data_IF_651634489329
#
_entry.id   IF_651634489329
#
_cell.length_a   1.000
_cell.length_b   1.000
_cell.length_c   1.000
_cell.angle_alpha   90.00
_cell.angle_beta   90.00
_cell.angle_gamma   90.00
#
_symmetry.space_group_name_H-M   'P 1'
#
loop_
_entity.id
_entity.type
_entity.pdbx_description
1 polymer ?
#
# COMPACT_ATOMS: atom_id res chain seq x y z
N UNK A 1 4.16 -18.04 7.62
CA UNK A 1 4.45 -18.49 8.82
C UNK A 1 5.88 -19.92 8.60
N UNK A 2 6.79 -19.80 8.94
CA UNK A 2 8.11 -20.97 9.05
C UNK A 2 8.10 -21.87 9.76
N UNK A 3 8.48 -23.18 10.12
CA UNK A 3 8.76 -23.63 10.92
C UNK A 3 10.28 -24.08 11.18
N UNK A 4 10.81 -24.45 12.12
CA UNK A 4 11.74 -25.35 12.57
C UNK A 4 12.53 -26.42 11.28
N UNK A 5 12.96 -26.17 10.71
CA UNK A 5 13.96 -26.44 9.60
C UNK A 5 13.65 -26.22 8.15
N UNK A 6 13.08 -24.75 7.98
CA UNK A 6 12.74 -24.47 6.64
C UNK A 6 14.38 -23.62 6.27
N UNK A 7 14.77 -23.63 5.15
CA UNK A 7 15.91 -23.87 4.78
C UNK A 7 15.41 -22.18 4.33
N UNK A 8 16.55 -21.21 4.67
CA UNK A 8 16.50 -20.13 4.20
C UNK A 8 15.34 -19.07 4.52
N UNK A 9 14.79 -18.20 5.51
CA UNK A 9 13.38 -17.79 5.96
C UNK A 9 13.29 -16.68 4.17
N UNK A 10 11.93 -16.73 3.62
CA UNK A 10 12.17 -16.28 2.46
C UNK A 10 11.65 -14.59 2.69
N UNK A 11 12.33 -13.69 1.89
CA UNK A 11 12.31 -12.32 2.37
C UNK A 11 10.59 -11.98 3.03
N UNK A 12 10.68 -11.42 3.93
CA UNK A 12 9.45 -11.19 4.38
C UNK A 12 7.93 -10.82 3.43
N UNK A 13 6.86 -10.87 2.86
CA UNK A 13 5.95 -9.99 1.92
C UNK A 13 5.30 -9.13 2.92
N UNK A 14 5.75 -7.92 1.99
CA UNK A 14 5.67 -6.84 2.32
C UNK A 14 3.94 -6.20 2.50
N UNK A 15 3.83 -5.28 3.62
CA UNK A 15 1.87 -5.64 3.85
C UNK A 15 1.65 -6.94 4.22
N UNK A 16 2.11 -8.05 4.29
CA UNK A 16 2.09 -9.21 4.89
C UNK A 16 1.44 -9.08 6.53
N UNK A 17 0.29 -10.10 6.93
CA UNK A 17 -0.67 -10.27 8.53
C UNK A 17 0.66 -10.64 8.64
N UNK A 18 0.16 -10.33 10.47
CA UNK A 18 1.08 -11.21 11.16
C UNK A 18 0.37 -11.18 12.70
N UNK A 19 0.06 -12.25 13.25
CA UNK A 19 -0.35 -12.42 14.18
C UNK A 19 1.01 -12.65 15.41
N UNK A 20 0.64 -11.79 16.30
CA UNK A 20 2.24 -10.99 17.54
C UNK A 20 1.49 -11.57 18.99
N UNK A 21 1.57 -11.88 19.42
CA UNK A 21 1.40 -12.50 20.77
C UNK A 21 2.01 -11.29 21.78
N UNK A 22 1.40 -10.70 22.46
CA UNK A 22 1.25 -9.77 23.46
C UNK A 22 1.18 -9.99 24.78
N UNK A 23 1.80 -9.80 26.23
CA UNK A 23 1.12 -9.84 27.38
C UNK A 23 -0.16 -10.00 27.76
N UNK A 24 -1.24 -9.12 26.95
CA UNK A 24 -2.38 -9.51 27.19
C UNK A 24 -2.99 -9.58 25.96
N UNK A 25 -2.33 -10.96 25.45
CA UNK A 25 -3.11 -11.75 24.40
C UNK A 25 -2.51 -11.77 23.01
N UNK A 26 -3.18 -11.12 21.89
CA UNK A 26 -2.77 -11.39 20.42
C UNK A 26 -2.81 -9.59 19.94
N UNK A 27 -2.23 -9.75 18.93
CA UNK A 27 -2.00 -8.43 17.82
C UNK A 27 -2.18 -8.99 16.56
N UNK A 28 -3.11 -8.42 15.80
CA UNK A 28 -3.29 -8.88 14.49
C UNK A 28 -2.76 -7.31 13.84
N UNK A 29 -1.34 -7.95 13.00
CA UNK A 29 -0.51 -6.43 13.13
C UNK A 29 -0.71 -6.47 11.15
N UNK A 30 -0.30 -5.56 10.28
CA UNK A 30 -0.30 -5.30 9.13
C UNK A 30 1.79 -5.13 9.24
N UNK A 31 2.26 -5.62 8.23
CA UNK A 31 3.83 -5.58 8.23
C UNK A 31 4.55 -4.68 7.10
N UNK A 32 5.25 -3.55 7.06
CA UNK A 32 5.15 -2.68 5.95
C UNK A 32 6.64 -2.33 5.94
N UNK A 33 7.57 -2.93 5.44
CA UNK A 33 9.23 -2.40 5.54
C UNK A 33 9.68 -2.45 6.60
N UNK A 34 9.61 -3.53 7.12
CA UNK A 34 10.06 -3.35 8.67
C UNK A 34 9.51 -2.77 9.76
N UNK A 35 8.25 -2.37 9.42
CA UNK A 35 7.69 -1.66 10.77
C UNK A 35 6.05 -2.22 10.52
N UNK A 36 5.69 -2.41 11.47
CA UNK A 36 4.37 -3.01 11.95
C UNK A 36 3.22 -2.15 12.26
N UNK A 37 2.37 -2.02 11.86
CA UNK A 37 0.77 -1.40 12.27
C UNK A 37 -0.09 -2.28 13.08
N UNK A 38 -0.47 -2.17 14.24
CA UNK A 38 -1.44 -2.98 15.09
C UNK A 38 -3.27 -2.88 14.42
N UNK A 39 -4.03 -3.58 13.69
CA UNK A 39 -5.02 -3.39 13.02
C UNK A 39 -6.22 -4.34 13.66
N UNK A 40 -5.49 -4.83 14.83
CA UNK A 40 -7.14 -5.74 15.82
C UNK A 40 -5.74 -6.54 16.68
N UNK A 41 -6.84 -6.40 17.86
CA UNK A 41 -6.47 -6.97 18.91
C UNK A 41 -7.45 -7.95 19.61
N UNK A 42 -6.91 -9.23 20.08
CA UNK A 42 -7.70 -10.31 20.51
C UNK A 42 -7.25 -11.06 22.22
N UNK A 43 -7.92 -11.44 22.94
CA UNK A 43 -7.40 -11.90 24.34
C UNK A 43 -7.11 -13.25 24.09
N UNK A 44 -7.28 -13.75 23.24
CA UNK A 44 -7.00 -15.11 22.97
C UNK A 44 -6.80 -15.98 21.40
N UNK A 45 -6.09 -17.02 21.49
CA UNK A 45 -5.69 -17.76 19.91
C UNK A 45 -6.71 -17.77 18.95
N UNK A 46 -7.95 -18.38 19.59
CA UNK A 46 -9.82 -18.16 19.02
C UNK A 46 -9.45 -17.04 18.29
N UNK A 47 -10.19 -16.21 19.40
CA UNK A 47 -10.03 -14.71 18.78
C UNK A 47 -9.24 -14.39 17.51
N UNK A 48 -8.04 -14.43 17.94
CA UNK A 48 -6.72 -13.81 16.88
C UNK A 48 -6.87 -14.93 15.34
N UNK A 49 -7.40 -15.82 15.61
CA UNK A 49 -7.51 -16.57 14.27
C UNK A 49 -8.80 -16.09 13.26
N UNK A 50 -10.07 -15.51 14.56
CA UNK A 50 -11.12 -14.59 13.81
C UNK A 50 -11.28 -13.69 13.28
N UNK A 51 -10.27 -13.33 13.82
CA UNK A 51 -10.00 -11.41 13.37
C UNK A 51 -9.24 -11.60 12.22
N UNK A 52 -8.38 -12.91 11.86
CA UNK A 52 -7.55 -13.01 10.48
C UNK A 52 -8.29 -12.86 10.02
N UNK A 53 -9.39 -14.39 10.27
CA UNK A 53 -10.29 -14.67 9.43
C UNK A 53 -11.29 -13.42 8.74
N UNK A 54 -12.22 -12.60 9.62
CA UNK A 54 -12.45 -11.48 9.38
C UNK A 54 -12.09 -10.44 8.51
N UNK A 55 -11.20 -9.99 8.33
CA UNK A 55 -10.12 -9.20 8.02
C UNK A 55 -10.08 -9.49 6.62
N UNK A 56 -9.49 -10.74 6.44
CA UNK A 56 -9.51 -11.45 5.19
C UNK A 56 -10.67 -11.47 3.99
N UNK A 57 -12.03 -12.18 5.01
CA UNK A 57 -13.36 -11.82 4.32
C UNK A 57 -14.42 -10.80 3.46
N UNK A 58 -13.06 -9.46 3.97
CA UNK A 58 -14.04 -8.47 4.10
C UNK A 58 -13.84 -7.79 2.56
N UNK A 59 -15.51 -8.30 1.96
CA UNK A 59 -15.95 -8.02 0.67
C UNK A 59 -15.02 -6.47 0.28
N UNK A 60 -14.39 -6.70 -0.83
CA UNK A 60 -13.45 -6.02 -1.13
C UNK A 60 -14.53 -5.61 -2.79
N UNK A 61 -15.15 -4.42 -3.31
CA UNK A 61 -15.77 -3.84 -4.57
C UNK A 61 -14.37 -4.37 -5.75
N UNK A 62 -15.72 -4.59 -6.46
CA UNK A 62 -15.22 -5.08 -7.93
C UNK A 62 -14.21 -4.25 -8.70
N UNK A 63 -12.93 -4.47 -9.36
CA UNK A 63 -12.47 -3.08 -10.07
C UNK A 63 -13.08 -2.50 -11.16
N UNK A 64 -12.40 -1.22 -11.06
CA UNK A 64 -13.10 0.40 -12.11
C UNK A 64 -12.28 -0.63 -13.40
N UNK A 65 -13.44 -1.01 -13.97
CA UNK A 65 -12.50 -0.43 -15.48
C UNK A 65 -12.35 0.39 -16.34
N UNK A 66 -11.56 0.73 -17.03
CA UNK A 66 -11.21 1.88 -17.55
C UNK A 66 -10.78 1.80 -18.95
N UNK A 67 -11.49 2.04 -19.95
CA UNK A 67 -10.60 2.51 -21.20
C UNK A 67 -9.22 2.76 -21.21
N UNK A 68 -8.23 2.25 -21.88
CA UNK A 68 -7.00 2.89 -21.87
C UNK A 68 -6.80 4.49 -22.14
N UNK A 69 -7.58 4.80 -23.30
CA UNK A 69 -7.31 6.23 -23.69
C UNK A 69 -8.26 7.16 -22.01
N UNK A 70 -9.11 6.38 -21.34
CA UNK A 70 -9.56 7.04 -20.43
C UNK A 70 -8.39 7.38 -19.26
N UNK A 71 -7.72 6.02 -19.14
CA UNK A 71 -6.48 5.59 -18.05
C UNK A 71 -5.41 6.41 -18.02
N UNK A 72 -4.65 6.44 -19.55
CA UNK A 72 -3.60 7.68 -20.05
C UNK A 72 -4.00 9.08 -19.86
N UNK A 73 -5.55 9.49 -19.85
CA UNK A 73 -5.53 10.73 -19.47
C UNK A 73 -5.71 10.81 -17.89
N UNK A 74 -6.03 10.10 -16.88
CA UNK A 74 -6.10 9.90 -15.43
C UNK A 74 -4.71 9.98 -14.92
N UNK A 75 -3.64 9.51 -16.01
CA UNK A 75 -2.28 9.38 -15.71
C UNK A 75 -1.36 11.07 -15.97
N UNK A 76 -1.74 11.26 -17.33
CA UNK A 76 -1.03 12.07 -17.62
C UNK A 76 -1.78 13.78 -16.61
N UNK A 77 -2.89 13.56 -16.19
CA UNK A 77 -3.85 14.62 -15.24
C UNK A 77 -2.86 14.60 -13.83
N UNK A 78 -2.71 13.32 -12.99
CA UNK A 78 -1.77 13.39 -12.12
C UNK A 78 -0.20 13.68 -12.18
N UNK A 79 0.49 13.43 -13.23
CA UNK A 79 1.33 13.67 -13.84
C UNK A 79 2.03 15.10 -13.34
N UNK A 80 0.53 15.98 -13.81
CA UNK A 80 0.52 17.48 -13.52
C UNK A 80 0.57 17.61 -12.11
N UNK A 81 0.40 17.26 -11.38
CA UNK A 81 -0.34 17.51 -9.79
C UNK A 81 1.25 17.02 -9.00
N UNK A 82 2.01 15.73 -9.46
CA UNK A 82 2.74 15.56 -8.70
C UNK A 82 4.19 16.60 -8.47
N UNK A 83 4.37 17.29 -9.57
CA UNK A 83 5.90 18.27 -9.36
C UNK A 83 5.61 19.45 -7.77
N UNK A 84 4.18 19.89 -7.78
CA UNK A 84 3.56 21.02 -7.05
C UNK A 84 3.57 20.05 -5.58
N UNK A 85 3.20 19.23 -5.35
CA UNK A 85 3.22 17.94 -4.35
C UNK A 85 4.74 17.92 -3.78
N UNK A 86 5.31 17.51 -5.02
CA UNK A 86 7.07 17.91 -4.50
C UNK A 86 7.82 19.13 -3.73
N UNK A 87 7.06 20.27 -4.75
CA UNK A 87 7.88 20.93 -3.92
C UNK A 87 7.69 22.00 -2.63
N UNK A 88 5.87 21.04 -2.42
CA UNK A 88 5.30 21.83 -1.01
C UNK A 88 6.17 20.63 0.11
N UNK A 89 6.64 19.42 -0.40
CA UNK A 89 7.35 18.15 0.45
C UNK A 89 8.24 18.99 0.99
N UNK A 90 9.13 19.17 -0.27
CA UNK A 90 10.59 20.00 0.10
C UNK A 90 10.51 21.27 1.34
N UNK A 91 9.29 21.69 0.89
CA UNK A 91 9.57 23.33 1.49
C UNK A 91 8.93 23.29 2.97
N UNK A 92 8.20 21.91 2.78
CA UNK A 92 7.97 21.51 4.71
C UNK A 92 8.23 20.57 5.32
N UNK A 93 9.78 20.73 5.16
CA UNK A 93 10.73 20.06 5.97
C UNK A 93 10.54 18.13 5.55
N UNK A 94 10.48 18.17 4.36
CA UNK A 94 10.79 16.74 4.30
C UNK A 94 9.01 15.62 3.90
N UNK A 95 7.89 16.28 4.95
CA UNK A 95 6.80 15.52 4.85
C UNK A 95 5.49 16.64 5.00
N UNK A 96 4.92 16.25 4.42
CA UNK A 96 3.11 16.66 4.63
C UNK A 96 2.16 16.07 4.87
N UNK A 97 1.25 16.43 5.17
CA UNK A 97 -0.45 15.80 5.42
C UNK A 97 -1.45 16.09 4.83
N UNK A 98 -1.70 15.55 3.42
CA UNK A 98 -2.47 16.11 2.53
C UNK A 98 -3.60 14.80 2.24
N UNK A 99 -4.91 15.47 1.57
CA UNK A 99 -5.79 14.44 0.98
C UNK A 99 -5.55 14.35 -0.35
N UNK A 100 -5.26 13.15 -1.08
CA UNK A 100 -5.23 12.73 -2.26
C UNK A 100 -6.56 12.94 -2.61
N UNK A 101 -6.70 13.71 -3.70
CA UNK A 101 -8.20 13.82 -4.24
C UNK A 101 -8.79 12.78 -5.10
N UNK A 102 -10.33 12.59 -5.31
CA UNK A 102 -10.62 11.26 -6.39
C UNK A 102 -10.18 11.34 -7.68
N UNK A 103 -9.91 10.40 -7.99
CA UNK A 103 -9.17 10.05 -9.67
C UNK A 103 -7.88 9.93 -9.62
N UNK A 104 -7.32 9.70 -8.44
CA UNK A 104 -5.58 9.50 -8.34
C UNK A 104 -5.28 7.95 -8.09
N UNK A 105 -4.34 8.05 -9.90
CA UNK A 105 -3.99 6.39 -9.92
C UNK A 105 -2.45 6.27 -8.91
N UNK A 106 -2.60 5.06 -7.75
CA UNK A 106 -1.97 4.98 -7.26
C UNK A 106 -1.46 3.55 -7.03
N UNK A 107 -0.46 3.14 -6.80
CA UNK A 107 0.30 1.90 -6.81
C UNK A 107 1.09 1.23 -5.81
N UNK A 108 1.36 0.05 -5.33
CA UNK A 108 2.16 -0.36 -4.57
C UNK A 108 2.70 -2.08 -5.35
N UNK A 109 4.01 -1.92 -4.41
CA UNK A 109 4.74 -3.50 -4.93
C UNK A 109 4.50 -4.05 -3.01
N UNK A 110 4.33 -5.02 -3.33
CA UNK A 110 4.11 -6.11 -2.01
C UNK A 110 2.86 -6.95 -2.08
N UNK A 111 2.24 -7.42 -0.53
CA UNK A 111 0.96 -8.01 -0.88
C UNK A 111 -0.11 -6.96 -0.95
N UNK A 112 -1.57 -7.13 -0.41
CA UNK A 112 -2.42 -6.41 -0.96
C UNK A 112 -2.90 -5.41 0.33
N UNK A 113 -2.18 -5.95 1.42
CA UNK A 113 -2.76 -5.31 3.02
C UNK A 113 -1.90 -4.48 3.59
N UNK A 114 -0.82 -3.40 2.83
CA UNK A 114 -0.16 -2.74 3.65
C UNK A 114 -0.84 -0.96 3.77
N UNK A 115 0.32 -0.30 4.22
CA UNK A 115 -0.57 1.28 3.99
C UNK A 115 0.74 2.25 3.33
N UNK A 116 1.58 1.82 2.55
CA UNK A 116 2.43 2.40 1.74
C UNK A 116 1.61 2.43 0.17
N UNK A 117 1.63 3.64 -0.40
CA UNK A 117 1.54 3.41 -1.88
C UNK A 117 2.42 4.76 -2.53
N UNK A 118 2.54 4.52 -3.49
CA UNK A 118 3.07 5.93 -4.04
C UNK A 118 2.37 6.35 -5.61
N UNK A 119 2.07 7.15 -5.60
CA UNK A 119 2.11 7.55 -7.49
C UNK A 119 2.04 5.95 -8.51
N UNK A 120 1.00 6.17 -8.83
CA UNK A 120 1.04 5.21 -10.64
C UNK A 120 2.53 5.38 -10.94
N UNK A 121 2.82 4.03 -11.29
CA UNK A 121 3.97 4.44 -12.16
C UNK A 121 5.54 4.73 -12.21
N UNK A 122 5.60 4.94 -10.33
CA UNK A 122 6.56 5.27 -9.91
C UNK A 122 8.01 4.19 -10.17
N UNK A 123 8.81 4.40 -10.49
CA UNK A 123 10.20 3.19 -11.08
C UNK A 123 10.61 2.32 -9.93
N UNK A 124 10.74 1.30 -9.95
CA UNK A 124 11.01 0.35 -8.69
C UNK A 124 12.16 0.95 -8.06
N UNK A 125 13.49 1.54 -8.58
CA UNK A 125 15.08 2.83 -7.91
C UNK A 125 14.18 3.41 -7.69
N UNK A 126 12.96 4.72 -7.64
CA UNK A 126 12.91 5.85 -7.45
C UNK A 126 12.01 5.72 -5.87
N UNK A 127 11.38 3.87 -5.67
CA UNK A 127 11.11 3.80 -4.65
C UNK A 127 12.01 3.08 -3.49
N UNK A 128 13.08 3.13 -3.66
CA UNK A 128 13.86 2.43 -2.86
C UNK A 128 13.78 1.19 -2.23
N UNK A 129 13.18 0.21 -2.82
CA UNK A 129 12.82 -1.19 -2.39
C UNK A 129 14.16 -2.09 -2.32
N UNK A 130 13.82 -3.08 -1.64
CA UNK A 130 14.70 -4.02 -1.60
C UNK A 130 14.80 -5.13 -2.55
N UNK A 131 15.93 -5.36 -3.13
CA UNK A 131 16.26 -6.20 -4.42
C UNK A 131 14.65 -7.32 -4.24
N UNK A 132 14.64 -7.70 -3.31
CA UNK A 132 13.52 -8.70 -3.02
C UNK A 132 11.79 -8.48 -3.18
N UNK A 133 11.67 -7.39 -3.14
CA UNK A 133 10.82 -6.66 -3.05
C UNK A 133 9.35 -7.06 -4.15
N UNK A 134 9.64 -7.69 -5.40
CA UNK A 134 8.96 -8.15 -6.30
C UNK A 134 9.42 -9.28 -6.35
N UNK A 135 10.19 -10.31 -5.82
CA UNK A 135 9.99 -11.85 -5.76
C UNK A 135 8.77 -12.49 -5.36
N UNK A 136 8.11 -13.47 -5.82
CA UNK A 136 6.99 -13.87 -5.32
C UNK A 136 6.67 -13.77 -3.90
N UNK A 137 5.85 -14.22 -3.24
CA UNK A 137 4.39 -13.49 -3.54
C UNK A 137 4.09 -12.51 -3.76
N UNK A 138 4.86 -11.18 -3.64
CA UNK A 138 5.24 -9.96 -3.81
C UNK A 138 4.63 -9.70 -4.95
N UNK A 139 3.64 -8.87 -5.54
CA UNK A 139 2.63 -8.14 -6.95
C UNK A 139 2.94 -6.62 -6.98
N UNK A 140 2.72 -5.52 -8.17
CA UNK A 140 2.02 -4.70 -8.38
C UNK A 140 0.68 -4.59 -8.14
N UNK A 141 0.14 -4.05 -6.86
CA UNK A 141 -1.46 -4.08 -7.08
C UNK A 141 -1.18 -2.32 -7.19
N UNK A 142 -2.58 -2.38 -8.09
CA UNK A 142 -2.80 -0.63 -9.06
C UNK A 142 -4.35 -0.29 -8.13
N UNK A 143 -4.87 1.27 -8.16
CA UNK A 143 -5.96 1.54 -7.31
C UNK A 143 -6.07 2.65 -8.19
N UNK A 144 -7.37 3.57 -7.78
CA UNK A 144 -7.60 4.53 -7.74
C UNK A 144 -8.22 5.22 -6.47
N UNK A 145 -8.32 6.49 -6.41
CA UNK A 145 -8.91 7.00 -5.61
C UNK A 145 -10.12 7.15 -5.34
N UNK A 146 -11.25 6.84 -5.19
CA UNK A 146 -12.78 7.48 -5.78
C UNK A 146 -13.70 8.74 -4.76
N UNK A 147 -12.54 9.01 -3.61
CA UNK A 147 -12.60 9.81 -2.46
C UNK A 147 -11.82 10.39 -2.34
N UNK A 148 -11.61 11.64 -1.03
CA UNK A 148 -10.68 11.81 -0.50
C UNK A 148 -9.86 10.90 -0.03
N UNK A 149 -8.78 10.49 0.09
CA UNK A 149 -7.71 9.73 1.41
C UNK A 149 -6.69 10.60 1.31
N UNK A 150 -6.90 10.67 3.22
CA UNK A 150 -5.65 11.19 3.86
C UNK A 150 -4.25 10.47 3.83
N UNK A 151 -3.31 11.26 3.96
CA UNK A 151 -2.43 10.36 3.93
C UNK A 151 -1.22 11.55 4.34
N UNK A 152 0.31 10.91 4.87
CA UNK A 152 1.17 11.56 4.89
C UNK A 152 1.53 11.34 3.68
N UNK A 153 2.50 12.26 3.00
CA UNK A 153 3.01 12.36 1.45
C UNK A 153 4.81 12.69 2.12
N UNK A 154 5.53 12.07 1.57
CA UNK A 154 7.28 12.33 1.85
C UNK A 154 7.57 11.85 0.72
N UNK A 155 9.21 12.98 0.44
CA UNK A 155 10.02 11.90 -0.82
C UNK A 155 10.59 10.69 -0.11
N UNK A 156 11.08 9.41 -0.85
CA UNK A 156 11.92 8.49 -0.51
C UNK A 156 13.17 9.04 -0.59
N UNK A 157 14.31 8.37 0.23
CA UNK A 157 15.00 8.29 0.63
C UNK A 157 15.84 7.21 0.19
N UNK A 158 17.12 7.58 -0.44
CA UNK A 158 18.04 6.54 -0.78
C UNK A 158 18.12 5.88 -0.15
N UNK A 159 18.00 4.41 -0.77
CA UNK A 159 18.12 3.05 0.17
C UNK A 159 18.26 1.96 -0.55
N UNK A 160 18.74 1.07 -0.26
CA UNK A 160 19.30 -0.38 -0.84
C UNK A 160 20.06 0.19 -2.39
N UNK A 161 21.01 0.70 -2.35
CA UNK A 161 21.74 1.07 -3.34
C UNK A 161 20.81 2.15 -4.62
N UNK A 162 19.87 2.12 -4.10
CA UNK A 162 18.95 2.88 -5.40
C UNK A 162 18.60 4.46 -5.05
N UNK A 163 18.45 5.17 -5.74
CA UNK A 163 18.61 7.07 -6.01
C UNK A 163 17.26 7.69 -5.14
N UNK A 164 16.27 6.58 -4.97
CA UNK A 164 14.71 7.18 -4.27
C UNK A 164 14.30 8.26 -4.89
N UNK A 165 13.76 8.94 -4.28
CA UNK A 165 13.31 10.03 -5.07
C UNK A 165 11.79 10.10 -5.39
N UNK A 166 10.74 8.64 -5.55
CA UNK A 166 9.39 8.86 -5.62
C UNK A 166 8.88 9.55 -4.30
N UNK A 167 7.68 9.90 -4.48
CA UNK A 167 6.42 10.13 -3.61
C UNK A 167 6.33 9.04 -2.44
N UNK A 168 6.44 8.78 -1.30
CA UNK A 168 5.38 7.93 -0.89
C UNK A 168 4.19 8.40 0.31
N UNK A 169 3.29 7.83 -0.11
CA UNK A 169 2.29 7.99 0.49
C UNK A 169 2.60 6.73 1.59
N UNK A 170 1.67 7.65 2.73
CA UNK A 170 1.38 6.89 3.93
C UNK A 170 -0.02 6.85 4.56
N UNK A 171 -1.10 5.95 4.46
CA UNK A 171 -1.79 6.18 5.09
C UNK A 171 -2.09 7.02 6.59
N UNK A 172 -2.52 7.90 6.72
CA UNK A 172 -3.06 8.82 7.66
C UNK A 172 -3.45 8.33 9.10
N UNK A 173 -4.05 7.28 8.93
CA UNK A 173 -4.49 6.23 10.32
C UNK A 173 -3.94 5.28 10.49
N UNK A 174 -3.26 5.40 11.72
CA UNK A 174 -1.97 4.40 12.24
C UNK A 174 -2.89 3.05 11.97
N UNK A 175 -4.25 2.75 12.07
CA UNK A 175 -4.91 1.68 11.96
C UNK A 175 -5.61 1.17 11.11
N UNK A 176 -5.37 2.19 10.02
CA UNK A 176 -5.70 1.04 8.99
C UNK A 176 -4.88 1.09 7.58
N UNK A 177 -5.71 0.00 6.55
CA UNK A 177 -4.54 -0.20 5.81
C UNK A 177 -5.24 -0.16 4.36
N UNK A 178 -4.52 -0.84 3.60
CA UNK A 178 -5.43 -0.40 1.79
C UNK A 178 -6.64 -1.38 1.82
N UNK A 179 -6.60 -2.46 2.63
CA UNK A 179 -7.97 -3.26 2.38
C UNK A 179 -9.04 -2.51 3.23
N UNK A 180 -9.00 -1.66 4.14
CA UNK A 180 -9.68 -0.92 4.93
C UNK A 180 -10.41 0.30 3.85
N UNK A 181 -9.38 0.69 3.08
CA UNK A 181 -9.79 1.88 2.28
C UNK A 181 -10.63 1.07 1.00
N UNK A 182 -10.40 -0.04 0.49
CA UNK A 182 -11.13 -0.67 -0.66
C UNK A 182 -12.13 -0.99 -0.21
N UNK A 183 -12.50 -1.65 1.52
CA UNK A 183 -13.98 -1.82 1.75
C UNK A 183 -14.68 -0.59 2.02
N UNK A 184 -14.20 0.54 2.10
CA UNK A 184 -14.84 1.87 2.56
C UNK A 184 -15.48 2.49 1.40
N UNK A 185 -14.76 1.85 0.41
CA UNK A 185 -14.37 2.31 -1.34
C UNK A 185 -14.01 3.96 -1.67
N UNK A 186 -13.14 4.18 -0.26
CA UNK A 186 -12.37 5.09 -0.79
C UNK A 186 -11.16 5.10 -1.76
N UNK A 187 -10.62 3.73 -1.98
CA UNK A 187 -9.84 3.40 -2.93
C UNK A 187 -10.78 2.01 -3.91
N UNK A 188 -10.45 2.08 -5.18
CA UNK A 188 -10.81 0.91 -6.24
C UNK A 188 -9.61 0.44 -6.71
N UNK A 189 -9.79 -0.94 -6.34
CA UNK A 189 -8.57 -1.78 -7.92
C UNK A 189 -8.84 -1.15 -9.44
N UNK A 190 -7.63 -1.04 -10.19
CA UNK A 190 -8.22 -0.63 -11.34
C UNK A 190 -7.46 -1.89 -12.47
N UNK A 191 -8.84 -1.86 -13.30
CA UNK A 191 -8.41 -2.73 -14.68
C UNK A 191 -8.84 -2.29 -15.59
N UNK A 192 -7.81 -2.46 -16.67
CA UNK A 192 -7.54 -1.55 -17.84
C UNK A 192 -8.79 -3.00 -18.81
N UNK A 193 -9.16 -2.31 -19.40
CA UNK A 193 -10.06 -3.20 -20.18
C UNK A 193 -9.56 -3.25 -21.24
N UNK A 194 -9.04 -4.47 -22.07
CA UNK A 194 -8.80 -4.70 -23.36
C UNK A 194 -9.66 -4.62 -24.60
N UNK A 195 -8.13 -3.48 -25.39
CA UNK A 195 -9.27 -3.12 -27.05
C UNK A 195 -9.52 -3.95 -27.09
N UNK A 196 -11.29 -4.52 -27.67
CA UNK A 196 -12.25 -5.39 -28.22
C UNK A 196 -12.01 -4.78 -29.94
N UNK A 197 -10.15 -5.71 -30.29
CA UNK A 197 -10.52 -6.10 -31.47
C UNK A 197 -11.57 -6.67 -32.33
#
# INVERSE_FOLDING_TARGET
MSLPGDERPLPPLEGALRVQPVETGFELQSVDYGQARTIGHASDELGAAELVRAFLRRPVPAPRIFERDEFDRLVSNSERYLPELTDRIRSSGGRVLIQIPPMIPVDRIGGPDGWLLNPFGASFESRSLPPTALSAPSTVHQFVTEYDVLVGAQLTLPWFGQPGGAIRFTIADEGATIRDLLVDGSLRKIQIGSDRN
#
